data_IF_565293266474
#
_entry.id   IF_565293266474
#
_cell.length_a   1.000
_cell.length_b   1.000
_cell.length_c   1.000
_cell.angle_alpha   90.00
_cell.angle_beta   90.00
_cell.angle_gamma   90.00
#
_symmetry.space_group_name_H-M   'P 1'
#
loop_
_entity.id
_entity.type
_entity.pdbx_description
1 polymer ?
#
# COMPACT_ATOMS: atom_id res chain seq x y z
N UNK A 1 -3.80 -10.75 -45.20
CA UNK A 1 -2.46 -10.50 -43.92
C UNK A 1 -1.44 -11.36 -44.02
N UNK A 2 0.16 -11.24 -44.23
CA UNK A 2 1.07 -12.39 -43.92
C UNK A 2 0.73 -12.87 -42.41
N UNK A 3 0.52 -14.47 -42.17
CA UNK A 3 0.24 -14.73 -41.07
C UNK A 3 1.11 -14.35 -39.76
N UNK A 4 2.20 -13.59 -40.00
CA UNK A 4 2.97 -12.92 -38.89
C UNK A 4 2.66 -11.67 -38.48
N UNK A 5 1.76 -10.69 -39.46
CA UNK A 5 1.32 -10.05 -38.61
C UNK A 5 -0.11 -10.06 -37.67
N UNK A 6 -1.08 -11.46 -38.16
CA UNK A 6 -2.15 -11.85 -37.05
C UNK A 6 -1.52 -11.97 -36.08
N UNK A 7 -0.43 -12.57 -36.08
CA UNK A 7 0.58 -13.09 -34.51
C UNK A 7 1.01 -11.88 -34.07
N UNK A 8 1.60 -11.27 -34.46
CA UNK A 8 1.81 -9.60 -33.70
C UNK A 8 0.60 -8.94 -33.17
N UNK A 9 -0.20 -9.06 -34.08
CA UNK A 9 -1.76 -8.25 -33.30
C UNK A 9 -2.00 -9.24 -32.12
N UNK A 10 -2.47 -10.34 -32.36
CA UNK A 10 -2.50 -11.03 -31.28
C UNK A 10 -1.84 -10.94 -29.91
N UNK A 11 -0.15 -11.25 -30.28
CA UNK A 11 1.02 -11.17 -29.16
C UNK A 11 0.56 -9.69 -28.39
N UNK A 12 0.32 -8.42 -29.53
CA UNK A 12 0.09 -7.25 -28.59
C UNK A 12 -1.12 -6.90 -28.01
N UNK A 13 -1.96 -7.76 -28.55
CA UNK A 13 -3.30 -7.57 -27.52
C UNK A 13 -3.46 -8.26 -26.34
N UNK A 14 -3.02 -9.09 -26.44
CA UNK A 14 -2.86 -10.42 -24.93
C UNK A 14 -1.74 -9.60 -24.06
N UNK A 15 -0.47 -9.21 -24.54
CA UNK A 15 0.25 -8.20 -23.88
C UNK A 15 0.11 -7.21 -23.31
N UNK A 16 -0.99 -6.50 -23.80
CA UNK A 16 -1.77 -4.86 -23.50
C UNK A 16 -2.48 -5.57 -22.02
N UNK A 17 -3.39 -6.51 -22.42
CA UNK A 17 -4.48 -7.62 -21.73
C UNK A 17 -3.67 -7.52 -20.45
N UNK A 18 -2.56 -8.22 -20.53
CA UNK A 18 -2.13 -8.91 -19.39
C UNK A 18 -1.35 -7.78 -18.24
N UNK A 19 -0.97 -7.05 -19.11
CA UNK A 19 -0.46 -5.38 -18.43
C UNK A 19 -1.24 -4.81 -17.66
N UNK A 20 -2.21 -4.63 -18.18
CA UNK A 20 -3.87 -4.15 -17.76
C UNK A 20 -4.42 -4.62 -16.67
N UNK A 21 -4.60 -5.82 -16.77
CA UNK A 21 -5.06 -7.25 -15.79
C UNK A 21 -4.16 -6.45 -14.30
N UNK A 22 -2.80 -6.95 -14.23
CA UNK A 22 -1.71 -6.48 -13.39
C UNK A 22 -2.31 -5.11 -12.62
N UNK A 23 -2.06 -3.66 -13.72
CA UNK A 23 -2.10 -2.70 -13.47
C UNK A 23 -3.68 -2.56 -12.31
N UNK A 24 -4.62 -3.34 -13.23
CA UNK A 24 -6.03 -3.37 -12.00
C UNK A 24 -5.29 -4.02 -10.74
N UNK A 25 -4.95 -4.86 -10.47
CA UNK A 25 -4.52 -5.37 -9.17
C UNK A 25 -3.79 -4.64 -8.57
N UNK A 26 -2.49 -4.11 -9.00
CA UNK A 26 -1.86 -3.12 -8.69
C UNK A 26 -2.36 -1.59 -8.09
N UNK A 27 -3.32 -1.32 -8.66
CA UNK A 27 -4.05 0.18 -8.39
C UNK A 27 -5.17 -0.57 -7.37
N UNK A 28 -5.67 -1.62 -6.98
CA UNK A 28 -6.50 -2.12 -6.34
C UNK A 28 -5.78 -2.15 -4.90
N UNK A 29 -4.27 -1.97 -4.75
CA UNK A 29 -3.43 -1.90 -3.68
C UNK A 29 -3.79 -0.29 -2.99
N UNK A 30 -3.41 0.57 -4.14
CA UNK A 30 -3.22 1.63 -4.29
C UNK A 30 -4.50 2.35 -3.77
N UNK A 31 -5.40 2.41 -4.22
CA UNK A 31 -6.69 2.67 -3.23
C UNK A 31 -6.86 2.65 -1.85
N UNK A 32 -5.85 1.82 -1.09
CA UNK A 32 -5.79 2.59 -0.01
C UNK A 32 -5.20 3.91 0.40
N UNK A 33 -5.00 4.76 -0.09
CA UNK A 33 -4.41 6.39 -0.25
C UNK A 33 -5.81 6.88 -0.64
N UNK A 34 -5.97 8.16 0.06
CA UNK A 34 -7.46 8.85 0.20
C UNK A 34 -7.81 9.80 -1.74
N UNK A 35 -6.27 9.69 -2.36
CA UNK A 35 -6.82 10.49 -3.48
C UNK A 35 -4.95 9.59 -3.95
N UNK A 36 -6.05 8.64 -5.08
CA UNK A 36 -4.77 8.10 -6.36
C UNK A 36 -4.26 9.40 -7.26
N UNK A 37 -3.35 9.92 -7.40
CA UNK A 37 -2.86 11.06 -8.64
C UNK A 37 -2.13 10.40 -9.37
N UNK A 38 -1.90 9.31 -9.30
CA UNK A 38 -1.12 8.95 -10.77
C UNK A 38 -2.24 7.46 -10.74
N UNK A 39 -2.57 6.47 -10.23
CA UNK A 39 -2.90 5.22 -11.22
C UNK A 39 -4.20 6.12 -11.79
N UNK A 40 -5.02 7.13 -11.20
CA UNK A 40 -6.87 7.29 -11.51
C UNK A 40 -6.31 7.71 -12.80
N UNK A 41 -5.74 8.68 -13.35
CA UNK A 41 -5.37 9.62 -14.56
C UNK A 41 -4.89 8.19 -15.62
N UNK A 42 -3.77 7.63 -15.39
CA UNK A 42 -3.54 6.75 -16.43
C UNK A 42 -4.59 5.44 -16.71
N UNK A 43 -5.23 5.09 -16.01
CA UNK A 43 -6.89 4.65 -15.85
C UNK A 43 -7.84 4.93 -16.90
N UNK A 44 -8.09 5.81 -16.55
CA UNK A 44 -8.91 7.04 -17.44
C UNK A 44 -8.72 7.54 -19.08
N UNK A 45 -7.06 7.79 -18.99
CA UNK A 45 -6.53 8.04 -19.79
C UNK A 45 -5.82 6.89 -21.14
N UNK A 46 -5.25 5.98 -20.28
CA UNK A 46 -5.18 4.61 -20.90
C UNK A 46 -5.73 3.86 -21.09
N UNK A 47 -5.67 3.20 -19.63
CA UNK A 47 -6.89 1.87 -19.60
C UNK A 47 -7.88 1.73 -19.63
N UNK A 48 -8.91 2.70 -20.25
CA UNK A 48 -10.34 2.78 -20.82
C UNK A 48 -9.91 2.54 -22.49
N UNK A 49 -9.42 3.88 -23.08
CA UNK A 49 -9.07 3.42 -24.65
C UNK A 49 -8.81 1.71 -24.70
N UNK A 50 -7.50 1.55 -23.88
CA UNK A 50 -7.08 0.09 -24.31
C UNK A 50 -8.00 -0.68 -24.52
N UNK A 51 -8.54 -0.95 -22.97
CA UNK A 51 -9.83 -1.56 -23.28
C UNK A 51 -10.70 -2.30 -24.11
N UNK A 52 -11.46 -1.11 -24.51
CA UNK A 52 -11.65 -0.67 -25.83
C UNK A 52 -11.33 -1.25 -27.11
N UNK A 53 -10.22 -0.73 -27.59
CA UNK A 53 -9.66 -1.05 -28.72
C UNK A 53 -9.30 -2.30 -28.91
N UNK A 54 -8.71 -3.45 -27.33
CA UNK A 54 -8.54 -4.60 -27.15
C UNK A 54 -9.88 -6.05 -27.78
N UNK A 55 -10.52 -5.14 -27.17
CA UNK A 55 -12.25 -5.59 -27.00
C UNK A 55 -12.61 -5.37 -28.81
N UNK A 56 -12.28 -4.78 -29.55
CA UNK A 56 -12.60 -3.91 -30.66
C UNK A 56 -11.44 -4.83 -31.82
N UNK A 57 -10.49 -5.12 -31.54
CA UNK A 57 -9.00 -6.29 -32.05
C UNK A 57 -9.51 -7.87 -32.35
N UNK A 58 -10.38 -8.33 -30.43
CA UNK A 58 -10.84 -9.67 -30.45
C UNK A 58 -11.64 -9.68 -31.44
N UNK A 59 -12.48 -8.68 -31.80
CA UNK A 59 -14.01 -9.14 -32.59
C UNK A 59 -13.89 -8.95 -33.91
N UNK A 60 -12.40 -8.00 -34.36
CA UNK A 60 -11.97 -8.38 -35.79
C UNK A 60 -11.14 -9.83 -36.31
N UNK A 61 -10.46 -9.70 -34.86
CA UNK A 61 -9.58 -11.25 -35.17
C UNK A 61 -10.86 -12.32 -35.34
N UNK A 62 -11.29 -12.62 -34.74
CA UNK A 62 -12.79 -13.92 -34.60
C UNK A 62 -13.43 -13.61 -36.07
N UNK A 63 -14.01 -12.49 -36.20
CA UNK A 63 -14.76 -12.28 -37.70
C UNK A 63 -13.90 -11.95 -38.58
N UNK A 64 -12.66 -11.98 -38.77
CA UNK A 64 -12.36 -12.18 -40.10
C UNK A 64 -10.69 -12.78 -40.05
N UNK A 65 -10.60 -13.90 -38.98
CA UNK A 65 -9.67 -14.89 -39.00
C UNK A 65 -9.77 -15.74 -40.41
N UNK A 66 -10.50 -16.09 -41.17
CA UNK A 66 -10.43 -16.77 -42.38
C UNK A 66 -10.27 -16.26 -43.86
N UNK A 67 -11.24 -14.90 -43.52
CA UNK A 67 -11.55 -13.72 -44.81
C UNK A 67 -9.44 -12.98 -45.12
N UNK A 68 -9.67 -12.82 -46.16
CA UNK A 68 -8.72 -12.21 -46.63
C UNK A 68 -8.64 -10.86 -46.47
N UNK A 69 -8.35 -9.91 -45.21
CA UNK A 69 -8.23 -8.55 -44.96
C UNK A 69 -8.03 -7.54 -45.90
N UNK A 70 -8.93 -6.53 -46.22
CA UNK A 70 -8.44 -5.34 -46.72
C UNK A 70 -7.58 -4.83 -46.54
N UNK A 71 -6.89 -3.97 -46.96
CA UNK A 71 -5.53 -2.52 -47.04
C UNK A 71 -6.26 -1.53 -45.41
N UNK A 72 -7.12 -1.51 -45.68
CA UNK A 72 -7.97 -0.54 -44.86
C UNK A 72 -7.96 -1.48 -43.39
N UNK A 73 -8.48 -2.78 -43.39
CA UNK A 73 -7.98 -3.16 -42.14
C UNK A 73 -6.77 -3.74 -41.69
N UNK A 74 -5.73 -3.60 -42.32
CA UNK A 74 -4.35 -3.31 -42.10
C UNK A 74 -3.86 -2.02 -41.32
N UNK A 75 -4.53 -1.27 -41.94
CA UNK A 75 -3.66 0.37 -41.60
C UNK A 75 -4.44 0.23 -40.01
N UNK A 76 -5.89 0.01 -39.94
CA UNK A 76 -6.42 -0.48 -38.79
C UNK A 76 -5.77 -0.74 -37.62
N UNK A 77 -5.70 -1.96 -38.33
CA UNK A 77 -4.56 -3.14 -37.02
C UNK A 77 -3.19 -2.51 -36.64
N UNK A 78 -2.84 -1.93 -37.43
CA UNK A 78 -1.29 -1.11 -37.11
C UNK A 78 -1.66 -0.14 -36.37
N UNK A 79 -2.59 0.80 -36.04
CA UNK A 79 -2.99 2.08 -35.54
C UNK A 79 -3.03 1.09 -33.98
N UNK A 80 -3.65 0.19 -34.32
CA UNK A 80 -4.18 -0.36 -32.75
C UNK A 80 -3.00 -0.93 -32.11
N UNK A 81 -2.00 -1.62 -32.64
CA UNK A 81 -0.81 -2.16 -32.26
C UNK A 81 -0.38 -0.72 -31.59
N UNK A 82 0.09 0.25 -32.20
CA UNK A 82 0.74 1.14 -31.92
C UNK A 82 0.43 1.98 -30.39
N UNK A 83 -1.17 1.99 -30.87
CA UNK A 83 -1.61 2.45 -29.53
C UNK A 83 -1.72 1.78 -28.15
N UNK A 84 -2.27 0.63 -28.39
CA UNK A 84 -1.62 -0.38 -27.17
C UNK A 84 0.10 -0.75 -26.74
N UNK A 85 1.07 -0.35 -27.69
CA UNK A 85 2.30 -0.61 -27.76
C UNK A 85 2.52 1.02 -26.65
N UNK A 86 1.96 2.17 -26.66
CA UNK A 86 1.93 3.11 -26.34
C UNK A 86 1.38 3.08 -24.80
N UNK A 87 0.15 2.04 -24.51
CA UNK A 87 -0.47 2.71 -23.54
C UNK A 87 0.40 1.61 -22.06
N UNK A 88 1.76 0.99 -23.17
CA UNK A 88 2.57 -0.55 -22.21
C UNK A 88 3.57 0.44 -21.39
N UNK A 89 4.14 1.81 -21.32
CA UNK A 89 5.12 1.61 -20.42
C UNK A 89 3.88 2.80 -19.52
N UNK A 90 3.20 3.37 -19.81
CA UNK A 90 1.70 4.02 -18.70
C UNK A 90 1.90 2.90 -17.52
N UNK A 91 1.13 2.10 -18.15
CA UNK A 91 0.85 1.10 -17.39
C UNK A 91 2.45 0.59 -15.94
N UNK A 92 2.87 0.38 -16.51
CA UNK A 92 4.21 -0.31 -16.11
C UNK A 92 4.43 0.99 -15.13
N UNK A 93 4.87 2.30 -15.04
CA UNK A 93 5.24 3.22 -14.99
C UNK A 93 4.29 3.47 -13.42
N UNK A 94 3.27 3.42 -14.01
CA UNK A 94 1.80 3.14 -12.63
C UNK A 94 1.96 2.20 -11.21
N UNK A 95 1.95 0.81 -12.18
CA UNK A 95 2.72 -0.72 -11.20
C UNK A 95 3.70 -0.27 -10.55
N UNK A 96 4.83 0.55 -11.03
CA UNK A 96 6.22 0.85 -9.97
C UNK A 96 5.57 1.94 -8.92
N UNK A 97 4.61 2.85 -9.11
CA UNK A 97 4.65 3.60 -8.19
C UNK A 97 3.52 2.85 -6.96
N UNK A 98 2.83 2.18 -7.37
CA UNK A 98 1.43 1.39 -6.71
C UNK A 98 2.01 0.69 -5.89
N UNK A 99 3.04 -0.23 -6.15
CA UNK A 99 3.86 -1.28 -5.24
C UNK A 99 4.67 -0.54 -3.99
N UNK A 100 4.24 0.54 -3.33
CA UNK A 100 4.81 1.04 -1.79
C UNK A 100 5.34 -0.18 -0.78
N UNK A 101 6.61 -0.08 -0.58
CA UNK A 101 7.11 -0.91 0.51
C UNK A 101 6.11 -0.39 1.57
N UNK A 102 6.01 -1.30 3.34
CA UNK A 102 5.59 -0.41 4.70
C UNK A 102 6.43 0.22 4.67
N UNK A 103 5.67 1.68 5.01
CA UNK A 103 6.72 2.69 5.62
C UNK A 103 6.11 2.41 7.19
N UNK A 104 7.38 2.12 8.02
CA UNK A 104 7.23 2.09 9.44
C UNK A 104 8.09 2.96 10.10
N UNK A 105 7.01 3.94 10.65
CA UNK A 105 8.19 5.21 11.39
C UNK A 105 8.20 4.64 12.73
N UNK A 106 9.42 4.86 13.56
CA UNK A 106 9.43 4.46 15.30
C UNK A 106 9.63 5.54 15.76
N UNK A 107 9.59 5.89 17.27
CA UNK A 107 9.87 6.31 18.24
C UNK A 107 11.34 5.70 18.62
N UNK A 108 11.94 6.15 19.51
CA UNK A 108 13.36 5.69 19.99
C UNK A 108 13.08 4.87 21.07
N UNK A 109 13.23 3.42 21.35
CA UNK A 109 13.22 2.82 22.30
C UNK A 109 13.91 3.07 23.55
N UNK A 110 12.62 3.38 24.33
CA UNK A 110 12.30 3.64 25.90
C UNK A 110 12.47 2.50 26.76
N UNK A 111 12.57 2.74 27.92
CA UNK A 111 13.06 1.61 29.15
C UNK A 111 11.10 2.02 29.90
N UNK A 112 10.80 0.99 30.49
CA UNK A 112 10.19 1.31 32.28
C UNK A 112 10.92 2.01 32.72
N UNK A 113 9.80 2.60 33.92
CA UNK A 113 10.47 3.25 35.27
C UNK A 113 10.75 2.31 35.95
N UNK A 114 10.10 1.00 35.88
CA UNK A 114 10.72 -0.41 36.93
C UNK A 114 11.63 -0.89 36.41
N UNK A 115 12.71 -0.71 35.10
CA UNK A 115 13.24 -1.28 34.18
C UNK A 115 13.48 -2.67 33.90
N UNK A 116 11.71 -3.05 33.78
CA UNK A 116 11.43 -4.90 33.49
C UNK A 116 11.64 -4.91 31.67
N UNK A 117 10.78 -3.73 30.94
CA UNK A 117 10.62 -4.32 29.83
C UNK A 117 11.05 -2.58 29.04
N UNK A 118 11.76 -2.66 27.61
CA UNK A 118 12.08 -1.85 26.71
C UNK A 118 10.54 -2.13 26.05
N UNK A 119 10.29 -0.66 25.18
CA UNK A 119 9.45 -0.08 23.85
C UNK A 119 9.53 0.94 23.53
N UNK A 120 8.54 0.65 22.30
CA UNK A 120 9.26 2.07 21.23
C UNK A 120 7.16 1.67 20.45
N UNK A 121 6.86 2.62 20.00
CA UNK A 121 5.56 2.94 19.33
C UNK A 121 6.07 3.01 17.80
N UNK A 122 5.27 1.67 16.82
CA UNK A 122 5.84 1.64 15.37
C UNK A 122 4.28 2.21 14.59
N UNK A 123 4.75 3.18 13.90
CA UNK A 123 3.61 3.70 13.49
C UNK A 123 3.83 3.41 11.69
N UNK A 124 2.57 2.38 11.00
CA UNK A 124 2.85 1.50 10.03
C UNK A 124 1.78 2.32 9.21
N UNK A 125 2.24 2.91 7.70
CA UNK A 125 1.65 3.32 6.45
C UNK A 125 0.35 4.34 7.02
N UNK A 126 0.94 5.45 7.94
CA UNK A 126 -0.20 5.94 8.60
C UNK A 126 -0.84 7.00 7.49
N UNK A 127 -0.30 7.22 5.94
CA UNK A 127 -1.19 8.02 5.29
C UNK A 127 -2.08 7.07 4.28
N UNK A 128 -2.49 5.68 4.29
CA UNK A 128 -2.75 4.80 4.04
C UNK A 128 -4.24 4.44 4.93
N UNK A 129 -5.21 3.28 4.58
CA UNK A 129 -6.25 2.98 4.52
C UNK A 129 -5.83 1.98 5.72
N UNK A 130 -5.08 0.97 5.53
CA UNK A 130 -4.13 0.12 6.26
C UNK A 130 -3.25 0.63 7.26
N UNK A 131 -3.71 1.99 7.75
CA UNK A 131 -2.72 2.08 9.37
C UNK A 131 -3.01 1.13 10.22
N UNK A 132 -1.86 1.38 10.64
CA UNK A 132 -1.67 0.63 11.94
C UNK A 132 -0.83 1.34 13.12
N UNK A 133 -1.25 1.02 14.00
CA UNK A 133 -0.34 1.67 15.06
C UNK A 133 -0.07 0.20 16.44
N UNK A 134 1.39 0.01 16.57
CA UNK A 134 1.96 -0.95 17.50
C UNK A 134 2.66 -0.28 18.25
N UNK A 135 2.36 -0.94 19.54
CA UNK A 135 3.35 -0.77 20.96
C UNK A 135 4.14 -2.34 20.86
N UNK A 136 5.65 -1.79 20.37
CA UNK A 136 6.55 -2.44 20.39
C UNK A 136 7.10 -3.07 22.02
N UNK A 137 7.15 -3.98 22.80
CA UNK A 137 7.25 -4.36 23.92
C UNK A 137 8.75 -5.65 23.93
N UNK A 138 9.40 -4.95 24.54
CA UNK A 138 10.64 -6.42 24.77
C UNK A 138 10.96 -6.67 26.34
N UNK A 139 11.40 -7.64 26.70
CA UNK A 139 11.54 -7.89 28.42
C UNK A 139 13.39 -7.72 28.03
N UNK A 140 13.84 -6.77 29.20
CA UNK A 140 14.97 -6.41 29.56
C UNK A 140 16.01 -7.44 29.94
N UNK A 141 15.41 -8.50 30.91
CA UNK A 141 16.16 -9.34 31.56
C UNK A 141 15.74 -11.07 30.92
N UNK A 142 15.05 -10.78 29.81
CA UNK A 142 14.99 -12.77 29.39
C UNK A 142 15.40 -12.58 27.96
N UNK A 143 15.49 -13.57 27.59
CA UNK A 143 15.66 -14.19 26.10
C UNK A 143 14.45 -13.99 25.60
N UNK A 144 13.17 -13.48 25.75
CA UNK A 144 11.46 -12.89 25.52
C UNK A 144 11.92 -12.72 24.55
N UNK A 145 11.00 -12.61 23.23
CA UNK A 145 11.34 -11.99 21.99
C UNK A 145 10.08 -10.88 22.16
N UNK A 146 10.12 -10.03 21.09
CA UNK A 146 9.70 -8.98 21.10
C UNK A 146 8.14 -9.22 20.85
N UNK A 147 7.34 -8.20 21.80
CA UNK A 147 5.98 -8.68 21.56
C UNK A 147 5.17 -7.34 20.98
N UNK A 148 4.39 -7.78 19.97
CA UNK A 148 4.04 -6.64 18.93
C UNK A 148 2.15 -6.51 19.95
N UNK A 149 1.85 -4.88 20.10
CA UNK A 149 0.14 -5.33 21.20
C UNK A 149 -0.26 -4.25 20.09
N UNK A 150 -1.02 -4.60 19.11
CA UNK A 150 -2.03 -3.16 18.23
C UNK A 150 -2.38 -2.24 19.41
N UNK A 151 -2.53 -1.06 19.20
CA UNK A 151 -3.45 -0.01 19.69
C UNK A 151 -4.47 0.30 18.78
N UNK A 152 -5.83 0.54 18.98
CA UNK A 152 -6.93 1.21 18.74
C UNK A 152 -6.76 2.37 18.46
N UNK A 153 -5.99 3.03 17.71
CA UNK A 153 -5.52 4.30 17.88
C UNK A 153 -5.66 4.54 16.11
N UNK A 154 -6.42 5.27 15.59
CA UNK A 154 -6.61 5.31 13.75
C UNK A 154 -5.26 6.65 13.31
N UNK A 155 -4.44 6.36 13.03
CA UNK A 155 -3.18 7.22 12.46
C UNK A 155 -3.33 8.52 11.78
N UNK A 156 -4.85 8.53 11.09
CA UNK A 156 -5.62 9.47 10.55
C UNK A 156 -5.62 10.56 12.10
N UNK A 157 -5.75 10.41 12.93
CA UNK A 157 -6.12 11.50 14.16
C UNK A 157 -4.98 11.77 14.66
N UNK A 158 -3.89 11.52 14.35
CA UNK A 158 -2.24 12.13 14.50
C UNK A 158 -2.18 13.44 13.66
N UNK A 159 -2.13 14.34 14.27
CA UNK A 159 -2.48 15.98 13.49
C UNK A 159 -1.24 16.46 13.54
N UNK A 160 -0.21 16.20 13.61
CA UNK A 160 1.34 16.34 13.73
C UNK A 160 2.39 15.12 14.54
N UNK A 161 3.31 14.46 13.27
CA UNK A 161 4.47 14.03 14.07
C UNK A 161 5.42 14.85 14.57
N UNK A 162 6.44 15.13 15.54
CA UNK A 162 6.78 15.82 16.16
C UNK A 162 8.07 14.93 16.63
N UNK A 163 9.19 15.00 15.28
CA UNK A 163 10.13 14.26 15.32
C UNK A 163 11.35 14.99 16.38
N UNK A 164 12.92 14.22 16.80
CA UNK A 164 13.76 14.81 17.38
C UNK A 164 15.10 14.47 17.08
N UNK A 165 16.24 14.92 17.02
CA UNK A 165 17.45 14.57 16.79
C UNK A 165 17.83 13.86 18.16
N UNK A 166 18.38 12.63 17.94
CA UNK A 166 18.70 12.02 19.43
C UNK A 166 17.36 10.76 20.29
N UNK A 167 17.83 10.56 21.36
CA UNK A 167 16.82 9.41 21.85
C UNK A 167 15.54 10.53 22.71
N UNK A 168 15.32 11.64 23.00
CA UNK A 168 14.76 12.74 23.76
C UNK A 168 13.42 12.62 23.21
N UNK A 169 12.73 12.17 22.37
CA UNK A 169 11.55 12.13 21.58
C UNK A 169 11.11 10.71 21.84
N UNK A 170 10.12 10.95 22.50
CA UNK A 170 8.86 9.85 22.39
C UNK A 170 7.57 9.96 22.21
N UNK A 171 6.91 9.39 21.40
CA UNK A 171 4.85 9.19 20.88
C UNK A 171 4.42 9.35 21.93
N UNK A 172 4.31 8.33 23.18
CA UNK A 172 4.17 7.35 24.29
C UNK A 172 5.41 7.26 25.55
N UNK A 173 4.53 6.92 26.71
CA UNK A 173 5.05 6.56 27.79
C UNK A 173 4.65 5.79 28.25
N UNK A 174 5.18 4.51 28.44
CA UNK A 174 4.64 3.50 29.08
C UNK A 174 5.21 3.78 30.93
N UNK A 175 3.80 3.23 31.75
CA UNK A 175 4.12 3.49 33.00
C UNK A 175 3.74 2.55 33.98
N UNK A 176 4.49 1.46 34.90
CA UNK A 176 3.89 0.65 35.67
C UNK A 176 2.55 0.77 36.51
N UNK A 177 1.67 0.28 36.80
CA UNK A 177 0.61 0.12 37.57
C UNK A 177 0.83 -0.72 38.95
N UNK A 178 -0.44 -0.21 39.60
CA UNK A 178 -0.48 -1.39 40.66
C UNK A 178 -0.55 -2.75 40.62
N UNK A 179 -0.84 -3.08 39.24
CA UNK A 179 -0.99 -4.88 38.87
C UNK A 179 0.73 -4.68 38.21
N UNK A 180 1.21 -5.90 38.34
CA UNK A 180 2.56 -6.03 37.80
C UNK A 180 2.67 -6.46 36.48
N UNK A 181 1.19 -7.34 35.83
CA UNK A 181 1.33 -7.52 34.40
C UNK A 181 0.51 -6.10 33.79
N UNK A 182 -0.12 -5.10 34.49
CA UNK A 182 -0.70 -4.06 33.62
C UNK A 182 0.08 -2.88 33.45
N UNK A 183 0.30 -1.86 32.49
CA UNK A 183 0.92 -0.92 32.26
C UNK A 183 -0.13 0.23 31.57
N UNK A 184 0.06 1.64 32.16
CA UNK A 184 -1.03 2.56 31.16
C UNK A 184 0.52 3.18 30.27
N UNK A 185 0.12 2.93 29.24
CA UNK A 185 0.52 3.97 28.03
C UNK A 185 -0.20 5.08 28.37
N UNK A 186 0.03 6.08 27.98
CA UNK A 186 0.00 7.95 27.38
C UNK A 186 0.73 8.71 26.20
N UNK A 187 -0.07 8.42 25.50
CA UNK A 187 0.45 9.03 24.08
C UNK A 187 1.03 10.77 24.90
N UNK A 188 1.94 11.18 23.85
CA UNK A 188 2.32 12.65 24.58
C UNK A 188 2.01 13.58 23.27
N UNK A 189 2.72 14.77 23.49
CA UNK A 189 2.13 15.90 22.50
C UNK A 189 3.00 15.56 21.55
N UNK A 190 3.92 15.41 21.48
CA UNK A 190 4.86 14.89 20.23
C UNK A 190 4.01 13.61 18.77
N UNK A 191 2.96 13.24 19.34
CA UNK A 191 2.17 12.28 18.73
C UNK A 191 0.95 13.07 18.30
N UNK A 192 0.77 14.60 18.79
CA UNK A 192 -0.06 15.53 18.29
C UNK A 192 -1.63 15.01 18.65
N UNK A 193 -1.46 14.15 20.00
CA UNK A 193 -2.96 13.84 20.25
C UNK A 193 -2.67 13.69 21.37
N UNK A 194 -3.92 13.01 22.61
CA UNK A 194 -3.50 12.78 23.72
C UNK A 194 -5.18 11.23 24.10
N UNK A 195 -4.24 10.19 24.62
CA UNK A 195 -5.01 8.94 24.55
C UNK A 195 -4.67 8.34 25.41
N UNK A 196 -4.98 7.55 27.09
CA UNK A 196 -4.49 6.64 27.74
C UNK A 196 -4.76 5.25 27.40
N UNK A 197 -3.80 4.58 27.71
CA UNK A 197 -4.59 2.92 27.19
C UNK A 197 -4.11 1.99 28.29
N UNK A 198 -5.01 0.96 28.89
CA UNK A 198 -4.53 0.13 29.42
C UNK A 198 -3.99 -1.25 28.90
N UNK A 199 -2.33 -1.42 29.00
CA UNK A 199 -2.07 -2.27 28.41
C UNK A 199 -1.32 -4.01 29.25
N UNK A 200 -1.95 -4.82 28.89
CA UNK A 200 -1.91 -6.06 29.43
C UNK A 200 -0.46 -6.90 28.78
N UNK A 201 0.22 -6.58 28.95
CA UNK A 201 1.64 -6.92 28.69
C UNK A 201 1.66 -8.76 28.21
N UNK A 202 0.98 -9.32 29.16
CA UNK A 202 1.12 -11.10 29.24
C UNK A 202 0.00 -11.32 28.50
N UNK A 203 -1.05 -11.01 28.13
CA UNK A 203 -2.36 -11.05 27.04
C UNK A 203 -1.91 -10.31 25.44
N UNK A 204 -0.74 -9.19 25.60
CA UNK A 204 -0.91 -8.67 24.20
C UNK A 204 -2.06 -7.67 23.61
N UNK A 205 -2.80 -7.49 24.78
CA UNK A 205 -4.23 -6.56 24.49
C UNK A 205 -3.87 -5.11 25.10
N UNK A 206 -4.82 -4.27 24.60
CA UNK A 206 -4.66 -2.32 24.85
C UNK A 206 -6.48 -2.81 24.79
N UNK A 207 -6.41 -1.92 25.93
CA UNK A 207 -7.91 -0.97 26.38
C UNK A 207 -7.45 0.12 26.36
N UNK A 208 -8.10 1.64 25.59
CA UNK A 208 -8.48 2.65 25.74
C UNK A 208 -9.06 3.07 26.48
N UNK A 209 -8.54 3.78 27.99
CA UNK A 209 -9.42 4.44 29.16
C UNK A 209 -9.43 5.86 28.53
N UNK A 210 -11.31 5.87 28.58
CA UNK A 210 -11.85 7.42 28.27
C UNK A 210 -12.24 7.97 29.85
#
# INVERSE_FOLDING_TARGET
MSTLMKFIWIATTLINLSVFIWFLIGATSNFQRSLDLVGMPIMLLCGIPSLVISIISIVILIRKWNSQLSVSTMIVGGVFILILLFCIPAFLNAIDNTVVPERVESDPVSRTSDQKYEYNLELINMSHRNNQVNLIIKEVSGQTQKRTIPLDLDAKEIVALTTGPGSDWQWAVLQPTETPEKYKLTTTEKLGMHKVYMIDVVKGQSQEIK
#
